data_IF_403800687325
#
_entry.id   IF_403800687325
#
_cell.length_a   1.000
_cell.length_b   1.000
_cell.length_c   1.000
_cell.angle_alpha   90.00
_cell.angle_beta   90.00
_cell.angle_gamma   90.00
#
_symmetry.space_group_name_H-M   'P 1'
#
loop_
_entity.id
_entity.type
_entity.pdbx_description
1 polymer ?
#
# COMPACT_ATOMS: atom_id res chain seq x y z
N UNK A 1 9.54 12.38 -14.34
CA UNK A 1 9.69 13.02 -13.13
C UNK A 1 10.86 12.37 -13.27
N UNK A 2 11.87 12.74 -12.36
CA UNK A 2 13.03 12.06 -12.40
C UNK A 2 13.08 10.92 -10.92
N UNK A 3 13.07 11.90 -9.90
CA UNK A 3 12.28 10.95 -8.63
C UNK A 3 11.15 10.98 -8.09
N UNK A 4 10.60 9.92 -8.19
CA UNK A 4 8.95 10.17 -7.02
C UNK A 4 8.83 9.31 -5.72
N UNK A 5 8.08 9.62 -5.20
CA UNK A 5 7.89 9.17 -4.10
C UNK A 5 5.77 8.72 -3.91
N UNK A 6 5.78 7.24 -3.35
CA UNK A 6 4.47 7.27 -3.42
C UNK A 6 4.52 6.88 -1.79
N UNK A 7 3.26 7.35 -0.95
CA UNK A 7 2.46 6.93 -0.04
C UNK A 7 1.49 5.34 0.16
N UNK A 8 1.95 4.32 0.28
CA UNK A 8 0.94 3.12 0.05
C UNK A 8 0.61 2.96 1.05
N UNK A 9 -0.64 2.83 1.22
CA UNK A 9 -1.63 2.80 2.13
C UNK A 9 -2.32 1.73 2.35
N UNK A 10 -3.30 1.14 3.70
CA UNK A 10 -4.07 0.06 3.46
C UNK A 10 -5.09 -0.04 2.87
N UNK A 11 -5.27 0.97 1.67
CA UNK A 11 -6.53 0.73 0.44
C UNK A 11 -6.31 -0.14 -0.40
N UNK A 12 -5.04 -0.30 -1.10
CA UNK A 12 -4.60 -1.27 -1.34
C UNK A 12 -3.56 -2.15 -0.99
N UNK A 13 -3.99 -3.03 -0.26
CA UNK A 13 -3.30 -4.21 0.44
C UNK A 13 -3.49 -5.84 0.03
N UNK A 14 -2.56 -6.41 0.66
CA UNK A 14 -2.50 -7.84 0.34
C UNK A 14 -3.19 -8.59 1.55
N UNK A 15 -3.59 -9.47 0.46
CA UNK A 15 -4.53 -10.54 0.99
C UNK A 15 -4.09 -12.07 1.12
N UNK A 16 -3.98 -12.71 1.34
CA UNK A 16 -4.34 -14.65 0.74
C UNK A 16 -3.97 -14.89 -0.53
N UNK A 17 -4.63 -14.42 -1.16
CA UNK A 17 -5.07 -14.35 -2.44
C UNK A 17 -4.39 -13.46 -3.59
N UNK A 18 -3.79 -12.26 -3.12
CA UNK A 18 -3.13 -11.32 -3.95
C UNK A 18 -3.59 -9.76 -3.14
N UNK A 19 -3.89 -8.68 -4.24
CA UNK A 19 -3.92 -7.92 -3.85
C UNK A 19 -5.70 -7.60 -3.76
N UNK A 20 -5.84 -6.78 -2.94
CA UNK A 20 -7.71 -6.03 -2.54
C UNK A 20 -7.48 -4.51 -2.50
N UNK A 21 -8.61 -4.28 -2.38
CA UNK A 21 -9.03 -2.55 -2.66
C UNK A 21 -9.72 -2.77 -1.68
N UNK A 22 -9.83 -1.75 -0.76
CA UNK A 22 -10.67 -1.08 -0.02
C UNK A 22 -10.78 0.57 0.57
N UNK A 23 -11.80 0.51 0.84
CA UNK A 23 -12.32 2.39 0.95
C UNK A 23 -12.48 2.36 2.65
N UNK A 24 -11.79 3.76 2.98
CA UNK A 24 -12.65 3.73 4.34
C UNK A 24 -13.57 4.54 4.32
N UNK A 25 -14.63 3.75 5.42
CA UNK A 25 -15.78 4.58 5.49
C UNK A 25 -16.01 4.88 7.17
N UNK A 26 -16.05 5.93 7.43
CA UNK A 26 -15.71 6.11 9.20
C UNK A 26 -14.48 5.58 9.58
N UNK A 27 -14.60 4.86 10.87
CA UNK A 27 -13.24 3.88 11.42
C UNK A 27 -13.05 2.79 10.85
N UNK A 28 -13.81 2.23 9.90
CA UNK A 28 -13.76 0.64 9.12
C UNK A 28 -13.75 1.03 7.83
N UNK A 29 -12.61 -0.22 7.56
CA UNK A 29 -12.07 -0.44 5.75
C UNK A 29 -13.66 -1.93 4.97
N UNK A 30 -13.95 -0.91 4.15
CA UNK A 30 -14.98 -1.68 3.62
C UNK A 30 -14.56 -1.88 2.12
N UNK A 31 -14.35 -3.26 1.77
CA UNK A 31 -14.16 -4.16 0.70
C UNK A 31 -14.38 -2.71 -0.57
N UNK A 32 -13.56 -2.29 -1.47
CA UNK A 32 -14.17 -2.02 -3.14
C UNK A 32 -13.78 -3.08 -4.02
N UNK A 33 -15.18 -3.14 -4.97
CA UNK A 33 -14.91 -3.47 -6.27
C UNK A 33 -14.05 -3.47 -7.11
N UNK A 34 -13.73 -2.03 -6.79
CA UNK A 34 -13.07 -1.03 -8.25
C UNK A 34 -11.28 -1.29 -8.01
N UNK A 35 -11.21 -3.04 -7.78
CA UNK A 35 -9.66 -3.82 -7.28
C UNK A 35 -8.60 -3.01 -8.93
N UNK A 36 -8.83 -3.10 -10.09
CA UNK A 36 -8.62 -3.03 -11.11
C UNK A 36 -8.19 -1.28 -11.04
N UNK A 37 -9.34 -0.40 -11.03
CA UNK A 37 -8.95 1.05 -10.79
C UNK A 37 -7.65 1.38 -9.81
N UNK A 38 -7.50 0.55 -8.61
CA UNK A 38 -7.27 0.84 -7.58
C UNK A 38 -5.62 0.18 -8.11
N UNK A 39 -5.31 -0.91 -8.55
CA UNK A 39 -4.29 -1.24 -9.24
C UNK A 39 -3.48 -0.42 -10.60
N UNK A 40 -4.46 -0.04 -11.64
CA UNK A 40 -4.16 0.69 -12.30
C UNK A 40 -3.13 2.30 -11.88
N UNK A 41 -4.21 2.46 -10.67
CA UNK A 41 -3.57 4.23 -10.30
C UNK A 41 -2.09 3.53 -9.64
N UNK A 42 -1.46 2.69 -8.89
CA UNK A 42 -0.43 2.50 -8.28
C UNK A 42 0.51 2.12 -9.49
N UNK A 43 0.04 1.11 -10.76
CA UNK A 43 1.11 1.04 -11.52
C UNK A 43 1.28 2.23 -12.42
N UNK A 44 0.62 3.14 -12.36
CA UNK A 44 0.80 4.08 -13.25
C UNK A 44 1.37 5.05 -12.27
N UNK A 45 1.75 5.27 -11.25
CA UNK A 45 2.48 6.45 -10.12
C UNK A 45 3.90 5.67 -10.31
N UNK A 46 3.80 3.93 -9.76
CA UNK A 46 5.26 3.33 -10.19
C UNK A 46 6.14 3.52 -11.18
N UNK A 47 5.38 3.66 -12.21
CA UNK A 47 6.54 3.70 -13.21
C UNK A 47 6.46 4.92 -14.21
N UNK A 48 6.68 6.25 -13.48
CA UNK A 48 6.81 7.52 -13.44
C UNK A 48 7.83 7.76 -13.78
N UNK A 49 8.58 6.90 -12.51
CA UNK A 49 10.09 7.20 -12.30
C UNK A 49 11.00 7.24 -12.73
N UNK A 50 12.02 8.27 -13.66
CA UNK A 50 12.88 8.02 -13.97
C UNK A 50 14.71 7.35 -13.92
N UNK A 51 14.85 8.00 -12.78
CA UNK A 51 15.90 7.55 -11.82
C UNK A 51 15.95 6.96 -10.57
N UNK A 52 15.02 7.40 -10.03
CA UNK A 52 14.59 6.50 -8.89
C UNK A 52 13.23 7.22 -7.96
N UNK A 53 12.98 5.76 -7.04
CA UNK A 53 11.75 6.23 -6.41
C UNK A 53 11.89 5.87 -4.91
N UNK A 54 11.08 6.39 -4.33
CA UNK A 54 10.92 5.92 -2.97
C UNK A 54 9.53 5.29 -2.39
N UNK A 55 9.23 4.27 -2.16
CA UNK A 55 8.35 4.00 -1.71
C UNK A 55 7.57 3.48 0.60
N UNK A 56 7.24 4.45 0.60
CA UNK A 56 6.55 5.28 2.40
C UNK A 56 5.34 3.84 2.49
N UNK A 57 5.74 2.85 3.09
CA UNK A 57 5.02 2.22 3.44
C UNK A 57 5.11 2.61 5.18
N UNK A 58 3.71 3.64 5.78
CA UNK A 58 3.02 3.73 7.40
C UNK A 58 3.86 1.99 7.95
N UNK A 59 4.20 2.31 9.42
CA UNK A 59 3.83 1.62 10.30
C UNK A 59 2.32 1.37 10.62
N UNK A 60 2.25 -0.05 10.96
CA UNK A 60 0.37 0.19 11.70
C UNK A 60 0.85 0.54 13.36
N UNK A 61 -0.78 0.74 13.85
CA UNK A 61 -0.08 0.78 14.92
C UNK A 61 -0.72 -0.37 15.86
N UNK A 62 0.67 -0.24 16.55
CA UNK A 62 0.73 -0.93 17.68
C UNK A 62 0.39 -1.45 19.24
N UNK A 63 -0.71 -0.03 19.22
CA UNK A 63 -1.57 0.29 20.89
C UNK A 63 -2.60 -0.56 20.44
N UNK A 64 -2.69 -0.40 19.38
CA UNK A 64 -4.55 -1.15 19.29
C UNK A 64 -5.52 0.19 19.39
N UNK A 65 -5.23 1.29 19.30
CA UNK A 65 -5.82 2.38 19.27
C UNK A 65 -6.89 2.98 18.21
N UNK A 66 -6.20 2.65 17.15
CA UNK A 66 -6.70 2.35 15.60
C UNK A 66 -6.57 1.60 14.67
N UNK A 67 -7.56 0.84 14.93
CA UNK A 67 -8.31 -0.57 13.78
C UNK A 67 -7.76 -0.25 12.31
N UNK A 68 -8.02 1.09 11.88
CA UNK A 68 -7.80 1.61 10.49
C UNK A 68 -6.60 1.40 10.01
N UNK A 69 -5.59 1.20 11.19
CA UNK A 69 -4.18 1.51 10.88
C UNK A 69 -3.54 -0.14 11.23
N UNK A 70 -3.91 -1.29 11.44
CA UNK A 70 -3.69 -2.46 11.58
C UNK A 70 -2.47 -3.19 11.17
N UNK A 71 -1.32 -3.43 12.02
CA UNK A 71 -0.03 -4.04 11.30
C UNK A 71 0.01 -4.72 9.99
N UNK A 72 -1.15 -5.49 10.26
CA UNK A 72 -1.31 -6.77 9.48
C UNK A 72 -1.10 -6.13 7.81
N UNK A 73 -1.83 -5.19 7.88
CA UNK A 73 -2.20 -4.66 6.55
C UNK A 73 -0.49 -3.92 6.31
N UNK A 74 0.01 -3.15 7.07
CA UNK A 74 1.42 -3.01 6.08
C UNK A 74 2.36 -3.86 6.27
N UNK A 75 2.63 -4.42 7.37
CA UNK A 75 3.87 -5.39 7.04
C UNK A 75 3.31 -6.43 5.63
N UNK A 76 2.18 -6.74 5.44
CA UNK A 76 2.22 -7.73 4.46
C UNK A 76 2.71 -6.59 3.01
N UNK A 77 2.17 -5.27 3.02
CA UNK A 77 2.50 -4.18 1.74
C UNK A 77 4.19 -4.47 1.76
N UNK A 78 4.71 -4.37 3.03
CA UNK A 78 6.84 -4.11 2.89
C UNK A 78 6.91 -5.58 2.21
N UNK A 79 6.38 -6.18 2.86
CA UNK A 79 7.21 -7.72 2.94
C UNK A 79 7.09 -7.72 1.34
N UNK A 80 5.62 -7.60 0.48
CA UNK A 80 5.70 -7.92 -0.87
C UNK A 80 6.38 -7.17 -1.69
N UNK A 81 6.47 -5.99 -1.06
CA UNK A 81 7.72 -4.89 -1.58
C UNK A 81 9.28 -4.77 -1.66
N UNK A 82 9.41 -5.61 -0.40
CA UNK A 82 10.74 -6.13 -0.30
C UNK A 82 11.62 -7.66 -1.27
N UNK A 83 10.01 -8.40 -1.48
CA UNK A 83 10.23 -9.55 -2.42
C UNK A 83 10.40 -9.13 -3.63
N UNK A 84 9.81 -8.02 -4.18
CA UNK A 84 9.81 -7.47 -5.35
C UNK A 84 11.15 -6.85 -5.66
N UNK A 85 12.27 -6.43 -4.52
CA UNK A 85 13.32 -6.04 -4.87
C UNK A 85 13.74 -4.52 -4.49
N UNK A 86 12.16 -3.83 -3.75
CA UNK A 86 12.45 -2.45 -2.93
C UNK A 86 13.39 -3.09 -1.79
N UNK A 87 14.22 -2.06 -2.00
CA UNK A 87 15.20 -2.32 -0.20
C UNK A 87 15.12 -1.22 0.48
N UNK A 88 14.72 -1.46 1.71
CA UNK A 88 14.69 -0.61 2.93
C UNK A 88 15.83 0.41 3.16
N UNK A 89 15.58 1.69 3.38
CA UNK A 89 16.25 2.61 3.53
C UNK A 89 16.65 2.42 5.42
#
# INVERSE_FOLDING_TARGET
MDFTIVAWDADLRREKNGWAAFKLSGSDWQRDKLIDVAKNGYRVILTRARQGMVIFVPKGDTAGEDETRDVVFYDGIAAYLMECGAMPL
#
